data_IF_546778010130
#
_entry.id   IF_546778010130
#
_cell.length_a   1.000
_cell.length_b   1.000
_cell.length_c   1.000
_cell.angle_alpha   90.00
_cell.angle_beta   90.00
_cell.angle_gamma   90.00
#
_symmetry.space_group_name_H-M   'P 1'
#
loop_
_entity.id
_entity.type
_entity.pdbx_description
1 polymer ?
#
# COMPACT_ATOMS: atom_id res chain seq x y z
N UNK A 1 -16.77 -41.73 8.46
CA UNK A 1 -17.40 -40.65 8.65
C UNK A 1 -16.96 -39.82 9.18
N UNK A 2 -16.08 -38.65 8.37
CA UNK A 2 -15.78 -37.36 9.08
C UNK A 2 -16.51 -37.08 10.34
N UNK A 3 -16.44 -36.42 11.12
CA UNK A 3 -16.97 -35.64 12.81
C UNK A 3 -17.24 -34.83 12.32
N UNK A 4 -18.75 -34.58 12.25
CA UNK A 4 -18.94 -33.06 11.86
C UNK A 4 -19.05 -32.32 13.18
N UNK A 5 -18.04 -30.93 12.72
CA UNK A 5 -17.71 -30.21 13.99
C UNK A 5 -19.12 -29.51 14.61
N UNK A 6 -19.00 -29.80 15.72
CA UNK A 6 -20.31 -29.46 16.41
C UNK A 6 -20.56 -27.47 16.17
N UNK A 7 -21.74 -27.65 15.84
CA UNK A 7 -22.00 -25.84 16.14
C UNK A 7 -21.45 -25.10 16.79
N UNK A 8 -20.41 -24.07 16.06
CA UNK A 8 -20.38 -23.02 17.01
C UNK A 8 -21.13 -21.61 17.69
N UNK A 9 -20.99 -21.49 18.41
CA UNK A 9 -21.93 -20.70 19.05
C UNK A 9 -20.93 -18.96 18.94
N UNK A 10 -21.84 -18.18 18.55
CA UNK A 10 -21.22 -16.78 18.31
C UNK A 10 -21.12 -15.98 18.85
N UNK A 11 -20.76 -14.96 19.74
CA UNK A 11 -21.03 -13.90 20.78
C UNK A 11 -20.61 -12.58 20.06
N UNK A 12 -22.27 -11.45 20.17
CA UNK A 12 -21.88 -10.48 19.33
C UNK A 12 -21.69 -9.81 20.67
N UNK A 13 -20.65 -8.04 20.32
CA UNK A 13 -20.23 -7.42 21.43
C UNK A 13 -20.57 -6.13 21.02
N UNK A 14 -21.31 -4.86 20.95
CA UNK A 14 -21.18 -3.43 20.60
C UNK A 14 -19.93 -3.08 21.87
N UNK A 15 -19.53 -1.75 21.58
CA UNK A 15 -18.36 -1.14 22.38
C UNK A 15 -18.53 -0.70 23.76
N UNK A 16 -19.75 -0.79 24.03
CA UNK A 16 -20.48 -0.17 25.17
C UNK A 16 -20.76 -1.76 26.36
N UNK A 17 -20.09 -2.93 25.87
CA UNK A 17 -19.95 -4.24 26.54
C UNK A 17 -20.92 -5.27 26.18
N UNK A 18 -21.73 -4.81 25.59
CA UNK A 18 -23.81 -5.59 25.47
C UNK A 18 -22.96 -6.45 24.44
N UNK A 19 -23.53 -7.57 25.49
CA UNK A 19 -23.56 -8.78 24.50
C UNK A 19 -25.08 -9.73 24.18
N UNK A 20 -24.94 -10.00 23.03
CA UNK A 20 -25.59 -11.32 22.41
C UNK A 20 -25.31 -12.34 22.06
N UNK A 21 -25.89 -13.44 22.63
CA UNK A 21 -25.53 -15.23 21.66
C UNK A 21 -26.36 -15.56 20.74
N UNK A 22 -25.31 -16.00 19.61
CA UNK A 22 -26.16 -16.68 18.36
C UNK A 22 -25.64 -18.44 18.38
N UNK A 23 -26.86 -18.91 18.63
CA UNK A 23 -26.20 -20.49 17.70
C UNK A 23 -26.32 -20.74 16.53
N UNK A 24 -26.87 -20.06 15.91
CA UNK A 24 -26.67 -20.14 14.69
C UNK A 24 -25.82 -19.86 13.59
N UNK A 25 -25.82 -20.51 12.48
CA UNK A 25 -24.83 -20.78 11.42
C UNK A 25 -25.11 -20.37 10.18
N UNK A 26 -24.04 -19.98 9.51
CA UNK A 26 -24.44 -19.75 7.71
C UNK A 26 -25.06 -18.38 7.36
N UNK A 27 -25.69 -18.20 6.47
CA UNK A 27 -26.40 -16.94 6.72
C UNK A 27 -27.88 -16.26 7.51
N UNK A 28 -27.85 -17.24 8.05
CA UNK A 28 -28.50 -16.47 9.36
C UNK A 28 -28.03 -16.22 11.00
N UNK A 29 -26.97 -16.68 10.71
CA UNK A 29 -25.57 -16.30 11.95
C UNK A 29 -25.76 -14.29 11.49
N UNK A 30 -25.16 -14.90 9.75
CA UNK A 30 -24.77 -12.94 9.22
C UNK A 30 -26.16 -12.39 9.69
N UNK A 31 -27.45 -12.64 9.17
CA UNK A 31 -28.12 -11.68 9.46
C UNK A 31 -28.42 -11.34 11.04
N UNK A 32 -28.14 -11.77 11.94
CA UNK A 32 -28.53 -12.09 12.89
C UNK A 32 -27.65 -10.78 13.85
N UNK A 33 -25.61 -10.86 13.29
CA UNK A 33 -25.16 -9.91 13.65
C UNK A 33 -25.57 -8.76 12.76
N UNK A 34 -25.90 -8.87 11.85
CA UNK A 34 -26.42 -7.71 10.80
C UNK A 34 -27.14 -6.74 11.55
N UNK A 35 -28.49 -7.61 12.02
CA UNK A 35 -29.65 -6.66 12.77
C UNK A 35 -29.12 -6.59 13.74
N UNK A 36 -28.06 -7.41 14.99
CA UNK A 36 -27.66 -6.87 16.15
C UNK A 36 -26.90 -5.26 15.87
N UNK A 37 -25.85 -5.01 14.72
CA UNK A 37 -25.58 -3.70 14.68
C UNK A 37 -26.27 -2.55 14.16
N UNK A 38 -27.54 -3.07 13.32
CA UNK A 38 -28.26 -2.11 13.18
C UNK A 38 -29.61 -1.69 14.20
N UNK A 39 -29.50 -2.53 15.26
CA UNK A 39 -30.19 -2.03 16.47
C UNK A 39 -29.28 -1.06 17.20
N UNK A 40 -28.16 -1.40 17.27
CA UNK A 40 -26.99 -0.76 18.23
C UNK A 40 -26.41 0.30 17.72
N UNK A 41 -26.33 0.39 16.48
CA UNK A 41 -25.61 1.67 15.71
C UNK A 41 -25.85 3.11 16.43
N UNK A 42 -25.15 4.13 17.23
CA UNK A 42 -25.37 5.22 17.21
C UNK A 42 -24.50 5.92 16.74
N UNK A 43 -24.32 7.10 16.86
CA UNK A 43 -23.10 8.17 16.85
C UNK A 43 -21.70 7.73 17.82
N UNK A 44 -22.19 7.47 18.81
CA UNK A 44 -21.34 7.12 19.53
C UNK A 44 -20.56 5.62 19.64
N UNK A 45 -21.55 4.85 19.12
CA UNK A 45 -21.78 3.65 19.26
C UNK A 45 -21.54 2.85 17.57
N UNK A 46 -19.66 2.77 17.50
CA UNK A 46 -18.97 2.63 16.29
C UNK A 46 -18.47 0.81 16.24
N UNK A 47 -18.37 0.27 17.00
CA UNK A 47 -17.16 -1.16 17.12
C UNK A 47 -18.09 -2.04 17.68
N UNK A 48 -17.93 -3.15 17.06
CA UNK A 48 -18.98 -4.23 16.95
C UNK A 48 -18.02 -5.25 17.01
N UNK A 49 -18.12 -6.40 17.70
CA UNK A 49 -17.27 -7.87 17.30
C UNK A 49 -18.56 -8.96 17.59
N UNK A 50 -18.26 -9.96 16.92
CA UNK A 50 -18.50 -11.50 16.55
C UNK A 50 -17.33 -12.34 16.74
N UNK A 51 -17.41 -12.84 17.89
CA UNK A 51 -16.46 -13.75 18.21
C UNK A 51 -17.19 -15.59 18.45
N UNK A 52 -16.21 -16.74 17.90
CA UNK A 52 -16.29 -17.39 18.69
C UNK A 52 -16.36 -17.57 19.74
N UNK A 53 -16.98 -17.92 20.77
CA UNK A 53 -17.20 -17.76 21.91
C UNK A 53 -16.49 -18.80 22.57
N UNK A 54 -16.14 -20.06 22.12
CA UNK A 54 -15.22 -21.36 22.59
C UNK A 54 -13.72 -21.16 22.18
N UNK A 55 -13.70 -20.31 21.25
CA UNK A 55 -12.30 -20.44 20.00
C UNK A 55 -11.31 -18.81 20.39
N UNK A 56 -11.81 -17.89 20.75
CA UNK A 56 -10.96 -17.12 21.51
C UNK A 56 -10.45 -16.23 19.90
N UNK A 57 -11.27 -16.07 18.94
CA UNK A 57 -10.51 -15.39 17.81
C UNK A 57 -12.18 -14.47 17.39
N UNK A 58 -12.20 -13.85 16.41
CA UNK A 58 -13.72 -13.04 15.77
C UNK A 58 -12.96 -12.24 15.27
N UNK A 59 -14.20 -11.24 14.60
CA UNK A 59 -14.16 -10.26 13.73
C UNK A 59 -14.30 -9.03 14.45
N UNK A 60 -13.95 -7.95 14.11
CA UNK A 60 -14.15 -6.35 14.81
C UNK A 60 -13.88 -5.59 14.18
N UNK A 61 -15.38 -5.06 13.54
CA UNK A 61 -16.18 -4.40 13.05
C UNK A 61 -15.74 -2.94 13.32
N UNK A 62 -14.90 -2.17 12.84
CA UNK A 62 -15.32 -0.42 12.81
C UNK A 62 -15.79 0.36 11.77
N UNK A 63 -16.38 1.01 12.53
CA UNK A 63 -17.46 1.31 11.70
C UNK A 63 -16.81 3.08 11.20
N UNK A 64 -16.41 3.66 11.98
CA UNK A 64 -15.61 4.96 12.12
C UNK A 64 -14.46 4.58 10.96
N UNK A 65 -13.66 3.53 11.43
CA UNK A 65 -12.63 3.35 10.75
C UNK A 65 -13.18 3.08 8.92
N UNK A 66 -14.09 2.45 8.91
CA UNK A 66 -14.19 1.54 7.61
C UNK A 66 -13.46 0.49 7.13
N UNK A 67 -13.05 0.42 8.39
CA UNK A 67 -12.46 -1.51 8.64
C UNK A 67 -12.75 -2.30 9.82
N UNK A 68 -12.50 -3.62 8.86
CA UNK A 68 -12.95 -4.68 9.35
C UNK A 68 -11.72 -5.47 10.10
N UNK A 69 -11.17 -5.79 11.60
CA UNK A 69 -10.26 -6.81 11.91
C UNK A 69 -10.82 -7.95 12.03
N UNK A 70 -9.67 -8.99 11.47
CA UNK A 70 -10.10 -10.92 12.07
C UNK A 70 -8.83 -10.63 13.57
N UNK A 71 -9.38 -11.19 14.25
CA UNK A 71 -8.08 -11.36 15.58
C UNK A 71 -8.42 -12.35 16.16
N UNK A 72 -6.92 -12.98 16.66
CA UNK A 72 -7.02 -14.49 17.43
C UNK A 72 -6.40 -14.14 18.54
N UNK A 73 -6.57 -14.32 19.97
CA UNK A 73 -5.73 -14.01 21.74
C UNK A 73 -5.37 -15.53 21.43
N UNK A 74 -4.29 -15.29 22.09
CA UNK A 74 -3.33 -16.57 22.42
C UNK A 74 -3.21 -16.29 24.00
N UNK A 75 -3.23 -16.59 24.67
CA UNK A 75 -3.23 -17.24 25.73
C UNK A 75 -1.91 -18.27 27.01
N UNK A 76 -1.03 -17.76 28.15
CA UNK A 76 -0.18 -18.35 28.07
C UNK A 76 -1.08 -19.66 29.36
N UNK A 77 -0.58 -20.42 29.92
CA UNK A 77 -1.54 -21.16 31.23
C UNK A 77 -1.36 -20.35 32.29
N UNK A 78 -3.04 -20.47 32.43
CA UNK A 78 -3.12 -19.78 33.75
C UNK A 78 -3.51 -18.55 33.20
N UNK A 79 -3.46 -17.91 32.54
CA UNK A 79 -4.04 -16.32 32.09
C UNK A 79 -5.00 -16.07 31.69
N UNK A 80 -5.90 -15.27 32.54
CA UNK A 80 -7.53 -14.81 32.07
C UNK A 80 -7.49 -13.68 30.75
N UNK A 81 -5.72 -13.00 30.91
CA UNK A 81 -5.19 -11.88 30.30
C UNK A 81 -4.45 -12.45 28.50
N UNK A 82 -4.63 -12.37 27.40
CA UNK A 82 -4.18 -12.39 26.16
C UNK A 82 -2.69 -11.90 26.62
N UNK A 83 -1.08 -12.74 26.48
CA UNK A 83 -0.46 -12.91 26.36
C UNK A 83 0.01 -12.35 24.77
N UNK A 84 -0.59 -12.52 23.80
CA UNK A 84 -0.47 -11.64 22.82
C UNK A 84 -1.89 -12.00 21.85
N UNK A 85 -2.27 -10.85 21.10
CA UNK A 85 -2.87 -10.54 19.80
C UNK A 85 -3.05 -10.68 18.36
N UNK A 86 -3.05 -11.62 18.08
CA UNK A 86 -2.82 -11.71 16.13
C UNK A 86 -3.75 -11.04 16.03
N UNK A 87 -3.79 -9.44 14.91
CA UNK A 87 -5.04 -8.95 14.42
C UNK A 87 -4.65 -9.04 12.77
N UNK A 88 -5.07 -9.44 11.67
CA UNK A 88 -5.28 -8.80 9.84
C UNK A 88 -6.33 -7.83 9.82
N UNK A 89 -6.34 -6.90 9.35
CA UNK A 89 -7.23 -6.18 8.81
C UNK A 89 -7.43 -6.04 7.40
N UNK A 90 -8.74 -6.08 7.30
CA UNK A 90 -9.71 -5.29 5.77
C UNK A 90 -10.17 -4.24 6.11
N UNK A 91 -10.92 -4.38 4.51
CA UNK A 91 -12.15 -2.95 4.44
C UNK A 91 -13.21 -3.38 4.58
N UNK A 92 -13.74 -2.38 5.32
CA UNK A 92 -15.59 -2.18 5.33
C UNK A 92 -15.90 -1.85 4.06
N UNK A 93 -15.75 -2.77 3.17
CA UNK A 93 -16.98 -2.46 1.53
C UNK A 93 -17.85 -2.19 1.26
N UNK A 94 -18.98 -3.23 1.84
CA UNK A 94 -20.37 -3.12 1.61
C UNK A 94 -20.74 -4.20 2.46
N UNK A 95 -22.13 -4.26 3.00
CA UNK A 95 -23.11 -5.17 4.14
C UNK A 95 -22.75 -6.62 3.06
N UNK A 96 -22.77 -7.01 1.97
CA UNK A 96 -22.80 -8.19 1.18
C UNK A 96 -21.57 -8.74 2.04
N UNK A 97 -20.31 -8.17 2.04
CA UNK A 97 -18.93 -8.41 2.10
C UNK A 97 -19.22 -8.67 3.40
N UNK A 98 -19.72 -7.99 4.69
CA UNK A 98 -19.82 -7.92 5.87
C UNK A 98 -20.30 -9.04 6.27
N UNK A 99 -21.61 -9.51 5.25
CA UNK A 99 -22.40 -10.67 5.69
C UNK A 99 -21.64 -12.17 4.81
N UNK A 100 -20.84 -12.01 3.87
CA UNK A 100 -19.87 -13.09 3.61
C UNK A 100 -18.54 -13.57 4.87
N UNK A 101 -18.53 -12.29 5.36
CA UNK A 101 -17.12 -12.58 6.58
C UNK A 101 -17.72 -12.77 7.94
N UNK A 102 -18.49 -12.65 8.44
CA UNK A 102 -19.70 -13.34 9.08
C UNK A 102 -20.18 -14.59 9.36
N UNK A 103 -20.51 -14.74 7.95
CA UNK A 103 -20.84 -16.39 7.45
C UNK A 103 -19.85 -17.21 7.44
N UNK A 104 -18.95 -17.06 6.84
CA UNK A 104 -17.25 -17.23 6.78
C UNK A 104 -16.69 -18.06 8.29
N UNK A 105 -16.77 -17.30 8.83
CA UNK A 105 -16.54 -17.06 10.47
C UNK A 105 -17.33 -18.13 11.21
N UNK A 106 -17.90 -17.97 11.04
CA UNK A 106 -19.82 -19.40 11.45
C UNK A 106 -19.20 -20.35 11.18
N UNK A 107 -19.52 -20.76 9.60
CA UNK A 107 -19.05 -21.84 8.96
C UNK A 107 -17.83 -22.50 9.09
N UNK A 108 -16.43 -21.78 8.89
CA UNK A 108 -15.24 -22.09 9.21
C UNK A 108 -14.37 -21.66 10.00
N UNK A 109 -14.50 -21.09 10.96
CA UNK A 109 -13.99 -20.42 12.24
C UNK A 109 -12.66 -19.39 11.75
N UNK A 110 -11.92 -19.42 12.07
CA UNK A 110 -10.74 -18.09 12.17
C UNK A 110 -10.45 -18.33 10.73
N UNK A 111 -10.40 -18.79 10.07
CA UNK A 111 -9.67 -19.25 8.71
C UNK A 111 -10.58 -19.13 7.42
N UNK A 112 -11.72 -19.52 7.78
CA UNK A 112 -12.88 -19.02 7.02
C UNK A 112 -12.76 -17.55 6.05
N UNK A 113 -12.90 -16.62 6.75
CA UNK A 113 -12.54 -15.18 6.37
C UNK A 113 -11.64 -14.64 5.47
N UNK A 114 -10.38 -15.58 5.05
CA UNK A 114 -9.58 -15.34 4.65
C UNK A 114 -9.12 -15.41 3.35
N UNK A 115 -9.82 -16.42 2.71
CA UNK A 115 -10.07 -16.39 1.34
C UNK A 115 -10.75 -14.97 0.43
N UNK A 116 -11.74 -14.44 1.73
CA UNK A 116 -12.76 -13.45 1.51
C UNK A 116 -12.21 -11.70 1.41
N UNK A 117 -10.70 -11.71 1.33
CA UNK A 117 -10.56 -10.58 1.60
C UNK A 117 -9.26 -10.59 1.43
N UNK A 118 -8.40 -9.37 1.31
CA UNK A 118 -7.19 -8.50 0.99
C UNK A 118 -6.99 -8.66 2.78
N UNK A 119 -6.22 -9.44 3.06
CA UNK A 119 -6.02 -9.22 4.66
C UNK A 119 -4.76 -8.91 4.63
N UNK A 120 -4.49 -7.58 5.65
CA UNK A 120 -3.33 -7.22 6.27
C UNK A 120 -2.77 -7.50 7.40
N UNK A 121 -1.70 -7.72 7.43
CA UNK A 121 -0.96 -8.28 8.79
C UNK A 121 -1.22 -7.22 9.77
N UNK A 122 -1.48 -7.49 11.14
CA UNK A 122 -1.84 -6.39 12.56
C UNK A 122 -0.30 -6.48 12.94
N UNK A 123 -0.12 -5.17 13.69
CA UNK A 123 0.80 -5.16 14.46
C UNK A 123 0.56 -4.04 15.40
N UNK A 124 1.02 -4.28 16.90
CA UNK A 124 -0.26 -3.80 18.13
C UNK A 124 0.03 -2.07 17.69
N UNK A 125 -0.89 -1.97 18.83
CA UNK A 125 -1.49 -0.17 18.51
C UNK A 125 -0.28 0.28 18.75
N UNK A 126 -0.59 1.62 17.80
CA UNK A 126 0.46 2.59 17.92
C UNK A 126 1.32 3.10 19.25
N UNK A 127 2.63 3.23 19.40
CA UNK A 127 2.93 3.40 20.59
C UNK A 127 2.62 4.91 20.53
N UNK A 128 1.74 5.49 21.36
CA UNK A 128 1.79 7.22 22.09
C UNK A 128 3.12 7.39 21.66
N UNK A 129 3.87 7.92 20.65
CA UNK A 129 5.16 8.72 20.31
C UNK A 129 5.39 9.77 21.66
N UNK A 130 6.49 9.66 22.50
CA UNK A 130 6.38 11.24 23.25
C UNK A 130 6.48 12.82 22.51
N UNK A 131 5.49 13.76 23.28
CA UNK A 131 5.78 14.81 22.54
C UNK A 131 6.93 15.05 22.45
N UNK A 132 7.86 14.78 23.01
CA UNK A 132 9.39 14.97 23.45
C UNK A 132 10.62 14.38 22.40
N UNK A 133 10.32 13.34 21.61
CA UNK A 133 10.74 12.11 21.02
C UNK A 133 11.30 13.26 19.87
N UNK A 134 13.01 13.71 19.95
CA UNK A 134 13.50 14.50 18.78
C UNK A 134 13.41 13.95 17.45
N UNK A 135 13.45 12.35 17.15
CA UNK A 135 13.37 11.74 16.08
C UNK A 135 11.78 11.86 15.51
N UNK A 136 10.63 12.03 16.19
CA UNK A 136 9.42 12.30 15.97
C UNK A 136 9.18 13.11 14.57
N UNK A 137 8.26 12.00 13.39
CA UNK A 137 7.93 12.95 12.25
C UNK A 137 6.27 13.54 12.62
N UNK A 138 6.15 14.19 12.26
CA UNK A 138 4.60 14.74 11.60
C UNK A 138 3.99 14.86 10.26
N UNK A 139 3.22 13.76 9.95
CA UNK A 139 2.42 14.05 8.62
C UNK A 139 1.21 14.70 8.57
N UNK A 140 0.50 15.69 7.84
CA UNK A 140 -0.98 15.40 7.74
C UNK A 140 -1.73 14.91 6.76
N UNK A 141 -2.27 14.02 6.67
CA UNK A 141 -3.28 13.57 5.73
C UNK A 141 -4.78 14.39 5.34
N UNK A 142 -5.22 14.59 4.49
CA UNK A 142 -6.29 15.22 4.09
C UNK A 142 -6.94 14.35 2.72
N UNK A 143 -8.28 14.88 2.88
CA UNK A 143 -9.14 13.94 1.82
C UNK A 143 -10.02 15.04 1.22
N UNK A 144 -10.12 15.21 0.21
CA UNK A 144 -11.34 15.63 -1.32
C UNK A 144 -12.87 15.71 0.20
N UNK A 145 -12.91 14.98 0.73
CA UNK A 145 -14.32 15.20 1.82
C UNK A 145 -14.09 16.62 2.62
N UNK A 146 -13.07 16.81 3.19
CA UNK A 146 -13.10 17.35 4.19
C UNK A 146 -12.67 17.27 5.07
N UNK A 147 -11.74 15.44 5.56
CA UNK A 147 -11.61 14.97 6.05
C UNK A 147 -9.74 15.36 6.68
N UNK A 148 -9.59 15.22 7.58
CA UNK A 148 -8.04 15.42 8.08
C UNK A 148 -7.93 14.71 9.22
N UNK A 149 -6.32 14.53 9.18
CA UNK A 149 -5.93 13.18 10.19
C UNK A 149 -4.29 13.70 10.63
N UNK A 150 -3.77 13.57 11.49
CA UNK A 150 -2.40 13.78 11.56
C UNK A 150 -1.83 12.56 11.90
N UNK A 151 -0.76 12.11 11.25
CA UNK A 151 0.07 11.06 12.49
C UNK A 151 1.23 11.84 12.72
N UNK A 152 1.96 11.20 13.55
CA UNK A 152 2.73 11.67 14.58
C UNK A 152 3.36 10.02 14.55
N UNK A 153 4.93 9.90 14.39
CA UNK A 153 5.87 8.54 14.13
C UNK A 153 7.28 8.50 14.48
N UNK A 154 7.58 8.18 15.16
CA UNK A 154 9.19 7.70 15.27
C UNK A 154 9.85 7.24 13.88
N UNK A 155 9.24 5.85 13.47
CA UNK A 155 9.49 4.75 12.78
C UNK A 155 8.72 5.02 11.44
N UNK A 156 9.19 5.27 10.61
CA UNK A 156 7.91 5.18 9.13
C UNK A 156 6.66 3.55 9.14
N UNK A 157 7.28 2.86 9.69
CA UNK A 157 6.21 1.59 9.52
C UNK A 157 5.24 1.87 10.75
N UNK A 158 5.44 2.54 11.80
CA UNK A 158 3.95 3.00 12.46
C UNK A 158 3.06 3.65 12.03
N UNK A 159 3.25 4.15 10.46
CA UNK A 159 2.33 5.29 9.78
C UNK A 159 1.56 4.44 9.30
N UNK A 160 2.19 2.92 8.79
CA UNK A 160 1.56 1.67 7.73
C UNK A 160 0.32 2.27 7.60
N UNK A 161 -0.50 1.57 9.15
CA UNK A 161 -1.88 1.54 8.99
C UNK A 161 -2.70 2.65 9.37
N UNK A 162 -2.00 3.49 9.75
CA UNK A 162 -3.04 4.83 9.64
C UNK A 162 -3.10 5.23 8.56
N UNK A 163 -2.50 5.57 8.16
CA UNK A 163 -2.15 5.60 6.47
C UNK A 163 -3.23 4.69 5.41
N UNK A 164 -2.72 3.23 5.64
CA UNK A 164 -4.07 2.53 4.65
C UNK A 164 -5.24 3.01 5.29
N UNK A 165 -5.63 2.78 6.28
CA UNK A 165 -6.82 3.03 7.38
C UNK A 165 -7.46 4.36 6.78
N UNK A 166 -6.71 5.33 6.67
CA UNK A 166 -7.61 6.86 6.13
C UNK A 166 -7.40 6.59 4.84
N UNK A 167 -6.62 6.30 3.48
CA UNK A 167 -6.48 5.88 2.15
C UNK A 167 -7.90 5.15 2.06
N UNK A 168 -7.97 4.13 2.73
CA UNK A 168 -9.35 3.28 2.27
C UNK A 168 -10.79 3.84 2.80
N UNK A 169 -10.85 4.86 4.07
CA UNK A 169 -12.12 5.34 4.36
C UNK A 169 -12.52 6.33 3.28
N UNK A 170 -11.44 6.95 2.86
CA UNK A 170 -11.22 8.44 1.69
C UNK A 170 -11.25 7.51 0.17
N UNK A 171 -11.22 6.29 -0.05
CA UNK A 171 -11.57 5.84 -1.31
C UNK A 171 -12.95 6.71 -2.38
N UNK A 172 -12.35 7.07 -3.11
CA UNK A 172 -13.05 7.86 -4.45
C UNK A 172 -13.09 9.34 -3.74
N UNK A 173 -12.31 9.76 -3.24
CA UNK A 173 -11.56 11.09 -2.84
C UNK A 173 -10.62 11.01 -2.85
N UNK A 174 -10.23 12.74 -3.60
CA UNK A 174 -8.54 12.55 -3.60
C UNK A 174 -7.74 12.74 -2.20
N UNK A 175 -6.85 12.37 -2.03
CA UNK A 175 -6.03 12.19 -0.56
C UNK A 175 -4.67 12.42 -1.02
N UNK A 176 -4.36 13.83 0.59
CA UNK A 176 -2.57 14.32 0.12
C UNK A 176 -2.09 13.99 1.84
N UNK A 177 -0.90 13.34 1.49
CA UNK A 177 -0.38 13.41 2.57
C UNK A 177 0.50 14.67 2.71
N UNK A 178 0.48 15.37 3.13
CA UNK A 178 1.80 16.51 3.79
C UNK A 178 2.62 15.97 4.20
N UNK A 179 3.94 16.95 4.19
CA UNK A 179 4.90 16.74 5.17
C UNK A 179 5.44 18.27 5.06
N UNK A 180 4.76 19.07 6.28
CA UNK A 180 5.30 20.07 6.53
C UNK A 180 6.43 20.74 6.41
N UNK A 181 6.91 20.26 7.03
CA UNK A 181 8.45 20.39 7.62
C UNK A 181 9.59 20.39 6.72
N UNK A 182 8.68 19.72 5.79
CA UNK A 182 9.93 19.41 4.14
C UNK A 182 8.94 20.59 3.10
N UNK A 183 7.83 20.84 3.25
CA UNK A 183 7.33 21.49 2.50
C UNK A 183 6.75 20.61 1.24
N UNK A 184 6.43 19.59 1.26
CA UNK A 184 6.30 18.48 0.10
C UNK A 184 4.85 17.60 0.60
N UNK A 185 4.46 17.56 -0.50
CA UNK A 185 3.18 16.85 -0.61
C UNK A 185 3.06 15.74 -1.78
N UNK A 186 2.79 14.54 -1.05
CA UNK A 186 2.03 13.43 -2.20
C UNK A 186 0.44 13.50 -1.83
N UNK A 187 0.01 13.33 -3.18
CA UNK A 187 -1.66 13.57 -3.36
C UNK A 187 -1.92 12.47 -4.21
N UNK A 188 -3.08 11.33 -4.21
CA UNK A 188 -3.92 10.02 -4.80
C UNK A 188 -4.59 10.72 -5.25
N UNK A 189 -4.80 11.00 -6.43
CA UNK A 189 -5.42 11.26 -7.56
C UNK A 189 -6.54 10.17 -7.53
N UNK A 190 -8.12 10.12 -7.26
CA UNK A 190 -8.58 8.70 -6.73
C UNK A 190 -9.14 8.21 -8.57
N UNK A 191 -9.96 9.16 -8.49
CA UNK A 191 -10.49 8.72 -10.02
C UNK A 191 -9.84 8.33 -11.23
N UNK A 192 -8.54 9.42 -11.23
CA UNK A 192 -7.44 9.27 -12.11
C UNK A 192 -6.29 8.07 -12.28
N UNK A 193 -6.51 7.82 -11.01
CA UNK A 193 -5.21 6.27 -10.85
C UNK A 193 -4.18 7.25 -11.40
N UNK A 194 -4.06 8.82 -10.57
CA UNK A 194 -2.78 9.23 -10.79
C UNK A 194 -1.99 9.91 -9.21
N UNK A 195 -0.76 9.35 -9.30
CA UNK A 195 0.21 10.21 -7.86
C UNK A 195 0.85 11.69 -8.23
N UNK A 196 0.28 12.43 -7.36
CA UNK A 196 1.07 13.31 -7.96
C UNK A 196 2.05 14.11 -6.14
N UNK A 197 3.08 14.57 -6.90
CA UNK A 197 3.96 14.77 -5.93
C UNK A 197 4.57 16.56 -6.16
N UNK A 198 3.82 17.28 -5.05
CA UNK A 198 4.37 18.53 -5.22
C UNK A 198 5.36 19.55 -4.30
N UNK A 199 6.35 19.78 -4.21
CA UNK A 199 7.32 20.21 -3.74
C UNK A 199 7.69 21.89 -3.96
N UNK A 200 8.11 22.83 -2.71
CA UNK A 200 7.94 24.09 -2.50
C UNK A 200 6.66 24.88 -1.74
N UNK A 201 5.89 23.90 -1.01
CA UNK A 201 4.84 24.20 -0.09
C UNK A 201 5.24 26.02 0.77
N UNK A 202 4.69 26.73 0.18
CA UNK A 202 5.36 27.85 1.15
C UNK A 202 5.08 27.86 2.55
N UNK A 203 6.81 27.87 3.33
CA UNK A 203 6.24 28.13 4.74
C UNK A 203 6.15 29.77 4.92
N UNK A 204 5.37 29.96 6.20
CA UNK A 204 5.00 31.21 6.50
C UNK A 204 5.86 32.31 6.76
N UNK A 205 6.08 32.77 5.10
CA UNK A 205 7.13 34.42 4.85
C UNK A 205 7.99 34.09 3.99
N UNK A 206 7.96 32.80 2.83
CA UNK A 206 9.16 33.04 2.10
C UNK A 206 8.45 33.56 0.61
N UNK A 207 8.82 34.67 -0.31
CA UNK A 207 8.90 34.70 -1.23
C UNK A 207 8.04 33.41 -2.26
N UNK A 208 6.77 33.51 -2.67
CA UNK A 208 6.07 32.47 -3.19
C UNK A 208 7.22 31.46 -3.96
N UNK A 209 7.33 30.22 -3.45
CA UNK A 209 8.15 29.37 -4.26
C UNK A 209 7.36 28.51 -5.06
N UNK A 210 7.92 28.61 -6.59
CA UNK A 210 7.72 28.19 -7.68
C UNK A 210 7.13 26.56 -7.25
N UNK A 211 5.85 26.33 -7.42
CA UNK A 211 5.30 25.05 -6.97
C UNK A 211 5.98 24.09 -7.76
N UNK A 212 6.69 23.16 -7.86
CA UNK A 212 7.37 21.96 -8.35
C UNK A 212 6.19 20.98 -8.80
N UNK A 213 5.30 20.37 -9.31
CA UNK A 213 4.44 18.95 -9.71
C UNK A 213 4.99 18.06 -10.39
N UNK A 214 5.12 17.07 -10.38
CA UNK A 214 5.15 15.88 -10.83
C UNK A 214 4.32 14.75 -10.87
N UNK A 215 3.88 14.06 -12.06
CA UNK A 215 2.84 13.38 -11.99
C UNK A 215 3.35 11.29 -12.53
N UNK A 216 2.41 10.77 -11.59
CA UNK A 216 2.63 9.64 -11.92
C UNK A 216 1.46 8.22 -12.12
N UNK A 217 1.36 7.89 -13.04
CA UNK A 217 0.67 7.34 -13.22
C UNK A 217 0.48 5.72 -12.91
N UNK A 218 -0.38 5.31 -12.00
CA UNK A 218 -0.66 4.50 -10.81
C UNK A 218 -1.63 3.07 -11.78
N UNK A 219 -0.68 1.88 -12.05
CA UNK A 219 -1.97 0.69 -12.58
C UNK A 219 -2.79 -0.05 -11.78
N UNK A 220 -2.17 -0.06 -10.56
CA UNK A 220 -2.58 -1.01 -9.47
C UNK A 220 -3.10 -0.28 -7.97
N UNK A 221 -4.19 -0.55 -7.17
CA UNK A 221 -4.28 -0.16 -6.02
C UNK A 221 -2.82 -0.32 -5.22
N UNK A 222 -2.63 -1.12 -4.94
CA UNK A 222 -1.04 -1.63 -4.04
C UNK A 222 -0.01 -0.96 -4.59
N UNK A 223 0.14 0.02 -5.76
CA UNK A 223 1.43 0.96 -6.14
C UNK A 223 1.13 2.39 -5.30
N UNK A 224 -0.10 2.74 -5.25
CA UNK A 224 -0.44 4.02 -4.03
C UNK A 224 -0.23 3.90 -2.60
N UNK A 225 -0.19 2.32 -2.12
CA UNK A 225 0.10 2.71 -0.64
C UNK A 225 1.61 2.14 -0.60
N UNK A 226 2.50 1.26 -1.71
CA UNK A 226 4.01 1.42 -1.73
C UNK A 226 3.84 2.98 -1.56
N UNK A 227 3.56 3.71 -2.72
CA UNK A 227 3.98 5.01 -2.78
C UNK A 227 4.10 5.88 -1.80
N UNK A 228 2.85 5.82 -1.13
CA UNK A 228 2.52 6.55 0.28
C UNK A 228 3.65 6.08 1.37
N UNK A 229 3.77 4.88 1.42
CA UNK A 229 4.72 4.43 1.78
C UNK A 229 6.03 4.93 1.91
N UNK A 230 7.12 4.98 1.31
CA UNK A 230 8.11 5.63 0.71
C UNK A 230 8.34 7.26 0.41
N UNK A 231 7.04 7.72 0.08
CA UNK A 231 7.03 8.78 0.79
C UNK A 231 6.90 9.24 2.42
N UNK A 232 6.63 8.32 3.36
CA UNK A 232 7.13 8.13 4.89
C UNK A 232 8.15 8.44 5.40
N UNK A 233 8.97 7.71 4.68
CA UNK A 233 10.50 6.68 4.71
C UNK A 233 11.14 8.05 4.50
N UNK A 234 11.15 8.69 3.53
CA UNK A 234 11.93 9.73 2.96
C UNK A 234 11.54 10.87 2.26
N UNK A 235 10.53 11.45 2.02
CA UNK A 235 9.80 12.56 1.23
C UNK A 235 9.77 12.34 -0.25
N UNK A 236 10.09 13.16 -0.91
CA UNK A 236 10.72 12.88 -2.30
C UNK A 236 11.71 12.19 -2.84
N UNK A 237 12.57 12.14 -1.54
CA UNK A 237 13.58 11.38 -2.21
C UNK A 237 13.69 9.97 -1.80
N UNK A 238 12.35 8.92 -1.13
CA UNK A 238 11.85 7.79 -1.01
C UNK A 238 11.26 7.68 -1.80
N UNK A 239 10.75 8.60 -2.99
CA UNK A 239 9.71 8.40 -4.20
C UNK A 239 10.59 8.88 -5.38
N UNK A 240 12.27 9.09 -5.64
CA UNK A 240 12.75 9.29 -6.71
C UNK A 240 13.15 8.25 -7.81
N UNK A 241 13.32 6.41 -6.88
CA UNK A 241 13.16 5.39 -7.44
C UNK A 241 11.96 4.50 -7.98
N UNK A 242 10.67 5.93 -7.59
CA UNK A 242 9.65 4.92 -7.18
C UNK A 242 8.50 5.24 -9.05
N UNK A 243 9.01 4.39 -9.90
CA UNK A 243 8.28 4.83 -11.49
C UNK A 243 8.72 6.12 -12.29
N UNK A 244 7.70 6.06 -13.55
CA UNK A 244 8.53 7.18 -13.74
C UNK A 244 7.43 8.50 -13.47
N UNK A 245 7.93 9.24 -13.05
CA UNK A 245 7.88 10.57 -12.60
C UNK A 245 8.09 11.37 -13.93
N UNK A 246 6.61 12.18 -14.35
CA UNK A 246 6.48 13.49 -15.84
C UNK A 246 6.24 14.43 -15.05
N UNK A 247 6.72 16.06 -15.42
CA UNK A 247 6.08 17.36 -15.02
C UNK A 247 4.86 17.59 -15.58
N UNK A 248 4.54 17.16 -16.59
CA UNK A 248 3.30 17.10 -17.42
C UNK A 248 2.32 16.44 -17.50
N UNK A 249 1.09 16.75 -16.66
CA UNK A 249 0.07 15.79 -16.44
C UNK A 249 -0.39 15.13 -17.70
N UNK A 250 -0.09 16.05 -19.01
CA UNK A 250 -1.02 15.19 -20.40
C UNK A 250 -0.61 14.08 -20.97
N UNK A 251 0.98 13.91 -20.87
CA UNK A 251 1.71 13.12 -20.91
C UNK A 251 1.28 11.45 -20.53
N UNK A 252 0.37 11.73 -19.16
CA UNK A 252 0.34 10.38 -18.75
C UNK A 252 -0.68 9.42 -19.66
N UNK A 253 -1.59 10.59 -20.78
CA UNK A 253 -2.23 9.81 -21.67
C UNK A 253 -1.63 9.11 -22.46
N UNK A 254 -0.47 9.29 -23.05
CA UNK A 254 0.58 8.75 -23.57
C UNK A 254 0.64 7.15 -23.83
N UNK A 255 0.64 6.30 -25.02
CA UNK A 255 1.00 5.07 -25.22
C UNK A 255 2.16 4.56 -24.52
N UNK A 256 2.41 3.39 -23.64
CA UNK A 256 3.33 3.01 -22.56
C UNK A 256 4.83 3.54 -23.36
N UNK A 257 4.74 2.85 -24.42
CA UNK A 257 5.82 3.27 -24.85
C UNK A 257 6.42 4.71 -25.63
N UNK A 258 5.33 4.92 -25.82
CA UNK A 258 5.80 7.21 -25.96
C UNK A 258 5.37 7.62 -24.94
N UNK A 259 5.01 7.51 -23.79
CA UNK A 259 5.72 7.80 -22.54
C UNK A 259 7.08 7.36 -21.93
N UNK A 260 7.32 6.48 -22.30
CA UNK A 260 8.83 6.01 -21.72
C UNK A 260 9.67 6.95 -22.47
N UNK A 261 9.53 6.79 -24.48
CA UNK A 261 10.30 7.78 -24.53
C UNK A 261 10.32 9.20 -24.32
N UNK A 262 9.08 9.85 -23.94
CA UNK A 262 9.06 11.06 -23.51
C UNK A 262 9.84 11.60 -22.17
N UNK A 263 9.86 10.17 -21.24
CA UNK A 263 10.59 10.32 -20.02
C UNK A 263 11.90 10.18 -20.34
N UNK A 264 12.75 9.33 -21.40
CA UNK A 264 14.00 9.23 -21.43
C UNK A 264 14.38 10.48 -22.38
N UNK A 265 13.54 11.81 -23.24
CA UNK A 265 14.06 12.78 -23.29
C UNK A 265 14.53 13.62 -22.26
N UNK A 266 14.07 13.53 -21.41
CA UNK A 266 13.96 14.41 -20.36
C UNK A 266 15.33 14.86 -19.47
N UNK A 267 15.96 13.66 -19.81
CA UNK A 267 17.69 13.88 -19.59
C UNK A 267 18.74 14.22 -20.57
N UNK A 268 19.18 15.25 -19.94
CA UNK A 268 20.04 15.66 -20.59
C UNK A 268 21.46 15.57 -21.13
N UNK A 269 21.96 15.06 -20.24
CA UNK A 269 23.30 14.49 -20.27
C UNK A 269 23.39 13.24 -20.17
N UNK A 270 24.82 12.55 -20.18
CA UNK A 270 25.21 11.24 -19.99
C UNK A 270 25.19 11.03 -18.87
N UNK A 271 25.83 11.50 -17.60
CA UNK A 271 25.44 11.33 -16.33
C UNK A 271 24.06 11.03 -15.86
N UNK A 272 23.25 12.20 -16.16
CA UNK A 272 21.36 11.91 -15.94
C UNK A 272 21.08 10.28 -16.48
N UNK A 273 21.59 10.43 -18.12
CA UNK A 273 21.25 9.10 -18.54
C UNK A 273 21.24 7.51 -18.07
N UNK A 274 22.65 7.49 -17.24
CA UNK A 274 23.63 6.62 -16.63
C UNK A 274 22.82 6.32 -15.49
N UNK A 275 22.55 7.58 -14.51
CA UNK A 275 21.93 7.19 -13.25
C UNK A 275 20.55 6.79 -12.93
N UNK A 276 19.51 6.89 -14.27
CA UNK A 276 18.35 6.28 -14.78
C UNK A 276 18.32 5.15 -15.07
N UNK A 277 19.49 4.75 -16.52
CA UNK A 277 19.69 3.51 -16.00
C UNK A 277 19.41 2.38 -14.93
N UNK A 278 20.93 2.77 -13.93
CA UNK A 278 21.04 2.33 -12.73
C UNK A 278 19.51 2.44 -12.06
N UNK A 279 18.80 3.57 -11.57
CA UNK A 279 17.71 3.24 -10.92
C UNK A 279 16.75 1.98 -11.66
N UNK A 280 16.87 2.34 -13.04
CA UNK A 280 16.03 1.18 -13.12
C UNK A 280 16.28 -0.18 -12.99
N UNK A 281 17.98 -0.42 -13.57
CA UNK A 281 18.07 -1.59 -12.93
C UNK A 281 18.19 -2.19 -11.55
N UNK A 282 17.87 -1.07 -10.64
CA UNK A 282 17.92 -1.44 -9.01
C UNK A 282 16.65 -1.69 -8.81
N UNK A 283 15.91 -1.27 -9.52
CA UNK A 283 14.15 -1.58 -9.78
C UNK A 283 13.79 -3.11 -9.76
N UNK A 284 14.14 -3.72 -11.04
CA UNK A 284 14.32 -4.83 -11.60
C UNK A 284 14.96 -5.48 -12.39
N UNK A 285 16.43 -5.60 -12.00
CA UNK A 285 17.56 -6.00 -12.87
C UNK A 285 18.03 -6.83 -11.84
N UNK A 286 18.89 -7.96 -12.51
CA UNK A 286 19.78 -9.39 -12.14
C UNK A 286 21.43 -9.20 -12.69
N UNK A 287 22.45 -9.39 -11.73
CA UNK A 287 23.56 -9.50 -12.86
C UNK A 287 23.18 -11.34 -13.25
N UNK A 288 23.37 -11.77 -14.93
CA UNK A 288 22.85 -12.56 -15.41
C UNK A 288 24.00 -13.72 -14.43
N UNK A 289 23.60 -15.28 -14.53
CA UNK A 289 24.46 -16.10 -13.72
C UNK A 289 26.18 -16.63 -14.58
N UNK A 290 26.65 -15.88 -15.31
CA UNK A 290 27.68 -15.87 -16.63
C UNK A 290 28.19 -14.73 -16.21
N UNK A 291 27.87 -13.72 -15.44
CA UNK A 291 28.28 -12.36 -15.16
C UNK A 291 28.96 -11.80 -16.07
N UNK A 292 27.96 -11.70 -17.45
CA UNK A 292 28.56 -11.04 -18.51
C UNK A 292 27.24 -10.33 -19.40
N UNK A 293 26.29 -9.92 -18.53
CA UNK A 293 25.06 -9.12 -19.02
C UNK A 293 24.30 -8.73 -17.40
N UNK A 294 24.23 -7.29 -17.52
CA UNK A 294 23.15 -6.81 -16.92
C UNK A 294 21.71 -7.00 -17.38
N UNK A 295 20.71 -7.85 -16.63
CA UNK A 295 19.50 -8.23 -17.02
C UNK A 295 18.64 -7.46 -16.41
N UNK A 296 17.43 -6.64 -17.31
CA UNK A 296 16.59 -5.50 -16.84
C UNK A 296 15.29 -5.94 -16.82
N UNK A 297 14.37 -5.87 -16.22
CA UNK A 297 12.88 -6.51 -16.46
C UNK A 297 12.47 -7.96 -16.20
N UNK A 298 13.16 -8.46 -14.81
CA UNK A 298 14.36 -9.73 -15.04
C UNK A 298 12.67 -10.37 -14.37
N UNK A 299 12.45 -11.32 -15.29
CA UNK A 299 10.98 -12.51 -15.39
C UNK A 299 9.58 -11.84 -15.79
N UNK A 300 10.01 -10.37 -16.54
CA UNK A 300 8.86 -9.86 -17.05
C UNK A 300 8.50 -9.85 -18.18
N UNK A 301 7.31 -9.72 -18.63
CA UNK A 301 6.46 -9.90 -19.82
C UNK A 301 6.96 -8.36 -20.67
N UNK A 302 7.05 -8.71 -21.45
CA UNK A 302 6.79 -7.70 -22.38
C UNK A 302 5.52 -6.49 -22.30
N UNK A 303 4.22 -6.61 -21.71
CA UNK A 303 2.53 -5.75 -21.92
C UNK A 303 3.56 -5.16 -20.06
N UNK A 304 3.76 -6.23 -19.37
CA UNK A 304 4.11 -5.71 -17.65
C UNK A 304 4.88 -4.73 -17.34
N UNK A 305 5.77 -4.31 -18.54
CA UNK A 305 6.63 -3.01 -17.97
C UNK A 305 6.92 -2.35 -19.46
N UNK A 306 6.04 -1.90 -20.38
CA UNK A 306 6.18 -1.28 -21.62
C UNK A 306 6.95 0.13 -21.75
N UNK A 307 6.22 0.62 -20.55
CA UNK A 307 7.30 2.11 -20.78
C UNK A 307 8.13 2.22 -20.04
N UNK A 308 8.51 1.80 -19.21
CA UNK A 308 10.39 1.61 -18.57
C UNK A 308 10.81 0.88 -19.51
N UNK A 309 10.81 -0.10 -20.31
CA UNK A 309 11.31 -0.84 -21.48
C UNK A 309 11.93 0.29 -22.65
N UNK A 310 10.40 0.90 -22.58
CA UNK A 310 10.80 2.08 -24.18
C UNK A 310 11.48 3.30 -23.20
N UNK A 311 11.41 3.86 -22.24
CA UNK A 311 12.51 4.42 -21.46
C UNK A 311 14.08 3.44 -21.78
N UNK A 312 14.24 2.58 -21.48
CA UNK A 312 15.37 1.93 -20.86
C UNK A 312 16.43 1.98 -22.52
N UNK A 313 15.30 1.67 -23.22
CA UNK A 313 16.27 1.40 -25.11
C UNK A 313 16.33 2.52 -25.30
N UNK A 314 15.60 3.60 -24.93
CA UNK A 314 15.83 4.94 -25.67
C UNK A 314 17.24 5.77 -25.15
N UNK A 315 17.32 5.46 -23.66
CA UNK A 315 18.22 5.92 -22.49
C UNK A 315 19.59 4.88 -23.87
N UNK A 316 19.69 3.28 -24.00
CA UNK A 316 21.06 2.61 -23.94
C UNK A 316 21.08 3.58 -25.29
N UNK A 317 20.33 3.49 -25.98
CA UNK A 317 20.85 3.92 -27.66
C UNK A 317 20.78 5.50 -27.85
N UNK A 318 21.11 6.95 -26.82
CA UNK A 318 21.58 7.31 -26.50
C UNK A 318 23.50 7.67 -26.05
N UNK A 319 23.04 6.26 -25.22
CA UNK A 319 24.94 5.84 -25.10
C UNK A 319 25.49 5.78 -25.52
N UNK A 320 25.01 4.80 -27.14
CA UNK A 320 25.51 3.98 -27.64
C UNK A 320 25.57 2.66 -27.59
N UNK A 321 24.40 2.32 -26.12
CA UNK A 321 25.13 1.00 -25.85
C UNK A 321 23.75 0.17 -26.56
N UNK A 322 24.06 -1.07 -27.07
CA UNK A 322 23.29 -2.31 -28.40
C UNK A 322 22.83 -2.93 -27.25
N UNK A 323 21.55 -3.32 -27.00
CA UNK A 323 21.19 -4.60 -26.14
C UNK A 323 21.32 -5.64 -26.86
N UNK A 324 21.75 -6.74 -25.63
CA UNK A 324 22.13 -7.88 -26.72
C UNK A 324 20.86 -8.59 -27.07
N UNK A 325 20.79 -9.94 -27.83
CA UNK A 325 19.77 -10.73 -28.24
C UNK A 325 19.38 -11.99 -27.02
N UNK A 326 18.15 -11.76 -26.90
CA UNK A 326 17.90 -12.73 -25.66
C UNK A 326 17.84 -14.37 -26.06
N UNK A 327 18.63 -14.46 -24.93
CA UNK A 327 18.87 -16.01 -25.02
C UNK A 327 17.21 -16.64 -24.88
N UNK A 328 17.45 -17.75 -25.75
CA UNK A 328 16.47 -18.96 -25.79
C UNK A 328 15.95 -19.12 -24.40
N UNK A 329 14.66 -18.95 -24.15
CA UNK A 329 13.62 -18.79 -23.27
C UNK A 329 13.50 -17.83 -22.39
N UNK A 330 14.43 -17.03 -22.29
CA UNK A 330 14.24 -15.62 -21.71
C UNK A 330 12.78 -15.44 -21.73
N UNK A 331 12.23 -14.45 -20.88
CA UNK A 331 11.36 -13.91 -20.86
C UNK A 331 11.24 -12.73 -21.66
N UNK A 332 9.97 -12.41 -22.77
CA UNK A 332 9.90 -11.61 -23.99
C UNK A 332 10.18 -9.95 -23.22
N UNK A 333 10.19 -9.66 -22.03
CA UNK A 333 10.22 -8.18 -21.59
C UNK A 333 11.64 -8.26 -20.76
N UNK A 334 12.20 -9.16 -20.78
CA UNK A 334 14.04 -8.86 -20.42
C UNK A 334 14.53 -7.68 -21.46
N UNK A 335 15.24 -6.69 -20.80
CA UNK A 335 16.53 -6.30 -21.69
C UNK A 335 17.71 -6.80 -21.15
N UNK A 336 18.75 -7.75 -22.34
CA UNK A 336 20.25 -7.75 -21.63
C UNK A 336 21.03 -6.76 -22.69
N UNK A 337 22.00 -6.14 -21.35
CA UNK A 337 22.65 -5.50 -21.99
C UNK A 337 24.00 -6.16 -21.29
N UNK A 338 25.16 -6.87 -22.78
CA UNK A 338 26.58 -6.49 -21.83
C UNK A 338 27.38 -5.94 -21.01
N UNK A 339 27.96 -6.23 -20.49
CA UNK A 339 28.76 -5.75 -18.97
C UNK A 339 29.81 -4.79 -19.92
N UNK A 340 29.38 -3.60 -19.30
CA UNK A 340 30.33 -2.24 -19.93
C UNK A 340 31.10 -1.10 -18.62
N UNK A 341 32.37 -0.74 -18.82
CA UNK A 341 32.83 -0.29 -17.62
C UNK A 341 31.77 1.03 -16.87
N UNK A 342 31.18 2.06 -17.87
CA UNK A 342 30.15 3.22 -17.39
C UNK A 342 28.84 2.51 -16.44
N UNK A 343 28.13 1.39 -17.32
CA UNK A 343 27.49 0.68 -16.33
C UNK A 343 27.94 0.07 -14.98
N UNK A 344 28.55 -0.90 -15.08
CA UNK A 344 29.41 -1.26 -14.05
C UNK A 344 29.71 -0.21 -12.93
N UNK A 345 30.27 0.75 -13.39
CA UNK A 345 30.58 1.82 -12.24
C UNK A 345 29.18 2.64 -11.65
N UNK A 346 28.15 2.75 -12.56
CA UNK A 346 27.21 3.14 -12.08
C UNK A 346 25.86 1.91 -11.36
N UNK A 347 25.95 0.34 -11.73
CA UNK A 347 25.39 -0.35 -11.13
C UNK A 347 25.35 -0.68 -10.06
N UNK A 348 26.83 -0.55 -9.80
CA UNK A 348 27.71 -1.01 -8.49
C UNK A 348 27.34 0.24 -7.71
N UNK A 349 26.92 1.04 -7.90
CA UNK A 349 26.70 2.47 -6.54
C UNK A 349 25.18 1.86 -6.32
N UNK A 350 24.38 1.59 -6.53
CA UNK A 350 22.84 0.82 -6.53
C UNK A 350 23.29 -0.60 -6.06
N UNK A 351 24.26 -1.49 -5.45
CA UNK A 351 24.03 -2.65 -4.93
C UNK A 351 24.75 -2.25 -3.36
#
# INVERSE_FOLDING_TARGET
MADVPAPQTLRFTDQHGTEQFCDRQGDEAADAFLLFVAQRRADDNQVFTVEASAEQYGLRFDLARGAIARYRHFFEQDEDTPSRTFEDYTLLEDEERSRALVRALADDGFGGPYPLAAWMPGIPTVPDVPDDDPDAREVVLRSGSGASQILRFAHPNDTTYPMQAFLVRHAGHDVSIEWPEAGERLEVMGEASVLVRTAGLAGDGAATPTERREFLKVDQPRRVATAAHRFLEGGFAGLDGFGQWVADIAVLDLPPAQLGRHRASSFTSDAEILAEVGRLWADSGIVDPSDRFWVFFESRSRDEDEAERAELLALLDRLGIEPSDLPDGAPTGEVWVAREPRLDAEIDSWI
#
